data_IF_930040457558
#
_entry.id   IF_930040457558
#
_cell.length_a   1.000
_cell.length_b   1.000
_cell.length_c   1.000
_cell.angle_alpha   90.00
_cell.angle_beta   90.00
_cell.angle_gamma   90.00
#
_symmetry.space_group_name_H-M   'P 1'
#
loop_
_entity.id
_entity.type
_entity.pdbx_description
1 polymer ?
#
# COMPACT_ATOMS: atom_id res chain seq x y z
N UNK A 1 -3.38 23.91 -10.16
CA UNK A 1 -3.00 23.42 -11.57
C UNK A 1 -2.03 22.38 -11.04
N UNK A 2 -2.76 21.23 -11.75
CA UNK A 2 -2.23 19.88 -11.49
C UNK A 2 -1.35 19.79 -12.27
N UNK A 3 0.21 19.74 -11.85
CA UNK A 3 1.13 19.47 -12.59
C UNK A 3 1.29 17.78 -12.51
N UNK A 4 2.08 17.39 -13.56
CA UNK A 4 1.91 16.80 -14.34
C UNK A 4 3.45 15.70 -13.55
N UNK A 5 2.87 14.74 -13.13
CA UNK A 5 3.83 13.89 -12.64
C UNK A 5 3.82 12.28 -13.30
N UNK A 6 4.47 11.85 -12.26
CA UNK A 6 4.36 10.02 -12.54
C UNK A 6 4.56 9.08 -11.26
N UNK A 7 3.33 9.68 -10.73
CA UNK A 7 3.00 8.78 -9.43
C UNK A 7 2.44 7.60 -9.86
N UNK A 8 1.54 7.95 -10.67
CA UNK A 8 0.91 6.47 -11.07
C UNK A 8 1.68 5.26 -11.54
N UNK A 9 2.56 5.87 -12.45
CA UNK A 9 3.21 4.84 -12.69
C UNK A 9 4.18 4.30 -11.42
N UNK A 10 4.51 4.90 -10.69
CA UNK A 10 5.21 4.74 -9.44
C UNK A 10 4.53 3.77 -9.10
N UNK A 11 3.12 3.96 -8.73
CA UNK A 11 2.29 3.57 -7.92
C UNK A 11 1.89 1.86 -8.46
N UNK A 12 1.53 1.70 -10.00
CA UNK A 12 1.72 0.52 -10.90
C UNK A 12 2.93 -0.30 -10.59
N UNK A 13 4.43 0.41 -10.26
CA UNK A 13 5.36 -0.76 -10.44
C UNK A 13 5.20 -1.57 -9.47
N UNK A 14 5.44 -0.31 -7.94
CA UNK A 14 5.14 -1.04 -6.51
C UNK A 14 4.27 -1.71 -6.47
N UNK A 15 2.83 -1.84 -6.80
CA UNK A 15 2.10 -2.82 -6.79
C UNK A 15 2.48 -4.16 -7.23
N UNK A 16 2.68 -4.09 -8.56
CA UNK A 16 3.35 -5.25 -9.13
C UNK A 16 4.52 -5.84 -8.09
N UNK A 17 5.55 -5.18 -7.89
CA UNK A 17 6.84 -5.46 -7.32
C UNK A 17 6.08 -5.86 -6.18
N UNK A 18 5.05 -5.82 -5.13
CA UNK A 18 4.36 -6.79 -3.66
C UNK A 18 4.25 -8.12 -4.27
N UNK A 19 2.90 -8.72 -5.53
CA UNK A 19 3.23 -9.39 -6.07
C UNK A 19 4.72 -10.67 -6.54
N UNK A 20 5.33 -9.85 -7.16
CA UNK A 20 6.67 -10.71 -7.43
C UNK A 20 7.47 -10.69 -5.39
N UNK A 21 7.09 -10.21 -5.03
CA UNK A 21 7.50 -10.36 -3.29
C UNK A 21 7.17 -11.57 -3.02
N UNK A 22 5.55 -11.94 -3.00
CA UNK A 22 4.95 -12.69 -2.18
C UNK A 22 5.13 -14.04 -2.89
N UNK A 23 5.89 -13.98 -4.40
CA UNK A 23 5.85 -15.31 -4.93
C UNK A 23 6.65 -16.12 -4.66
N UNK A 24 7.82 -15.56 -3.91
CA UNK A 24 8.76 -16.78 -2.91
C UNK A 24 8.01 -17.12 -1.70
N UNK A 25 7.57 -16.34 -0.43
CA UNK A 25 6.84 -17.38 0.45
C UNK A 25 5.58 -18.31 0.40
N UNK A 26 5.10 -18.11 -0.87
CA UNK A 26 3.91 -18.22 -1.70
C UNK A 26 4.58 -19.80 -1.98
N UNK A 27 5.44 -20.07 -2.58
CA UNK A 27 6.35 -21.08 -3.04
C UNK A 27 7.39 -21.87 -2.20
N UNK A 28 7.27 -21.64 -0.99
CA UNK A 28 8.04 -21.61 0.09
C UNK A 28 9.53 -21.72 -0.19
N UNK A 29 10.08 -20.25 -0.73
CA UNK A 29 11.17 -19.81 -1.22
C UNK A 29 11.78 -18.76 -0.47
N UNK A 30 12.88 -18.44 -0.37
CA UNK A 30 13.13 -17.02 0.33
C UNK A 30 13.38 -15.92 -1.26
N UNK A 31 13.03 -14.53 -0.89
CA UNK A 31 13.36 -13.92 -1.93
C UNK A 31 14.46 -13.28 -1.99
N UNK A 32 15.17 -13.34 -3.52
CA UNK A 32 16.34 -13.37 -3.83
C UNK A 32 16.81 -11.70 -3.29
N UNK A 33 16.28 -10.81 -3.82
CA UNK A 33 16.29 -9.53 -2.95
C UNK A 33 16.69 -9.06 -1.54
N UNK A 34 15.76 -9.83 -0.22
CA UNK A 34 16.28 -10.07 0.64
C UNK A 34 17.51 -10.50 0.96
N UNK A 35 17.98 -10.96 0.75
CA UNK A 35 19.18 -12.09 0.41
C UNK A 35 20.36 -11.08 -0.03
N UNK A 36 20.03 -10.38 -1.28
CA UNK A 36 21.18 -9.45 -1.59
C UNK A 36 21.48 -8.46 -0.48
N UNK A 37 20.55 -7.74 -0.11
CA UNK A 37 20.54 -6.17 0.76
C UNK A 37 20.77 -7.28 2.28
N UNK A 38 21.47 -8.05 2.55
CA UNK A 38 21.42 -8.53 3.88
C UNK A 38 20.56 -8.67 4.85
N UNK A 39 19.44 -9.48 4.21
CA UNK A 39 17.90 -9.31 4.87
C UNK A 39 17.10 -8.12 5.56
N UNK A 40 17.81 -6.67 5.15
CA UNK A 40 17.64 -5.45 5.19
C UNK A 40 16.22 -4.84 4.69
N UNK A 41 16.24 -5.59 3.80
CA UNK A 41 15.20 -4.68 2.40
C UNK A 41 14.17 -5.96 2.31
N UNK A 42 13.02 -6.24 1.78
CA UNK A 42 12.01 -7.12 0.88
C UNK A 42 11.41 -6.54 0.29
N UNK A 43 11.32 -6.99 -0.71
CA UNK A 43 10.29 -6.15 -2.34
C UNK A 43 8.92 -5.39 -1.89
N UNK A 44 8.59 -6.64 -1.25
CA UNK A 44 6.75 -6.18 -0.67
C UNK A 44 6.80 -5.11 0.82
N UNK A 45 7.64 -4.95 1.64
CA UNK A 45 7.58 -3.89 2.69
C UNK A 45 8.53 -2.62 2.14
N UNK A 46 9.35 -3.03 1.20
CA UNK A 46 9.95 -1.20 0.27
C UNK A 46 8.67 -1.05 -0.24
N UNK A 47 7.58 -1.33 -1.52
CA UNK A 47 6.62 -1.17 -2.11
C UNK A 47 5.74 -0.28 -1.07
N UNK A 48 5.31 -0.89 0.25
CA UNK A 48 4.09 -0.38 1.09
C UNK A 48 4.97 0.52 1.31
N UNK A 49 6.19 0.84 1.89
CA UNK A 49 6.66 2.06 2.20
C UNK A 49 6.80 3.42 1.45
N UNK A 50 6.55 3.11 0.29
CA UNK A 50 6.30 4.22 -0.66
C UNK A 50 5.54 4.40 -1.25
N UNK A 51 4.49 3.37 -1.24
CA UNK A 51 2.70 3.77 -0.93
C UNK A 51 2.71 4.77 -0.11
N UNK A 52 2.70 4.37 1.54
CA UNK A 52 3.03 5.09 2.34
C UNK A 52 3.44 6.41 2.27
N UNK A 53 4.51 6.88 1.72
CA UNK A 53 5.27 7.98 1.14
C UNK A 53 4.48 8.93 0.00
N UNK A 54 3.81 8.05 -1.23
CA UNK A 54 3.26 8.90 -2.31
C UNK A 54 2.00 9.33 -1.52
N UNK A 55 1.42 8.24 -0.73
CA UNK A 55 -0.18 8.31 -0.05
C UNK A 55 0.11 9.90 0.94
N UNK A 56 1.50 10.06 1.89
CA UNK A 56 1.08 10.91 2.29
C UNK A 56 1.29 12.27 1.77
N UNK A 57 2.35 12.29 0.32
CA UNK A 57 1.96 13.77 -0.21
C UNK A 57 0.77 13.97 -0.94
N UNK A 58 0.09 12.84 -1.32
CA UNK A 58 -1.12 13.51 -2.83
C UNK A 58 -2.51 13.59 -1.16
N UNK A 59 -2.67 12.80 -0.15
CA UNK A 59 -3.80 13.37 0.93
C UNK A 59 -3.73 14.13 1.47
N UNK A 60 -2.39 14.72 2.03
CA UNK A 60 -2.18 16.09 2.51
C UNK A 60 -2.51 17.21 1.56
N UNK A 61 -1.87 16.94 0.47
CA UNK A 61 -2.12 18.14 -0.78
C UNK A 61 -3.71 18.13 -0.79
N UNK A 62 -4.44 16.50 -0.96
CA UNK A 62 -6.37 16.64 -1.23
C UNK A 62 -6.79 16.88 0.25
N UNK A 63 -6.28 17.17 1.21
CA UNK A 63 -6.48 17.93 2.62
C UNK A 63 -7.14 19.40 2.55
N UNK A 64 -5.61 19.58 2.14
CA UNK A 64 -5.54 21.20 1.75
C UNK A 64 -6.67 22.21 0.93
N UNK A 65 -6.63 21.23 -0.43
CA UNK A 65 -7.88 21.25 -1.30
C UNK A 65 -9.28 21.33 -1.33
N UNK A 66 -9.55 20.32 0.21
CA UNK A 66 -11.30 20.25 -0.20
C UNK A 66 -11.65 21.17 1.19
N UNK A 67 -13.27 21.26 0.11
CA UNK A 67 -14.15 22.35 1.17
C UNK A 67 -14.43 22.32 2.57
N UNK A 68 -14.59 20.76 2.88
CA UNK A 68 -15.01 20.54 4.50
C UNK A 68 -14.35 19.06 4.57
N UNK A 69 -14.42 18.77 5.75
CA UNK A 69 -13.54 17.23 6.74
C UNK A 69 -14.57 16.27 5.71
N UNK A 70 -15.79 16.28 5.42
CA UNK A 70 -16.62 15.29 5.05
C UNK A 70 -16.67 15.12 3.36
N UNK A 71 -16.22 16.58 2.47
CA UNK A 71 -15.72 16.30 0.83
C UNK A 71 -14.02 15.74 1.18
N UNK A 72 -13.05 15.76 2.12
CA UNK A 72 -12.04 14.77 2.25
C UNK A 72 -12.49 13.71 2.55
N UNK A 73 -13.47 13.08 3.48
CA UNK A 73 -13.29 11.81 3.54
C UNK A 73 -14.04 11.13 2.66
N UNK A 74 -15.14 11.35 1.88
CA UNK A 74 -15.80 10.80 1.18
C UNK A 74 -14.50 10.74 -0.23
N UNK A 75 -14.14 11.04 -0.89
CA UNK A 75 -13.15 11.14 -1.68
C UNK A 75 -12.16 9.43 -1.01
N UNK A 76 -11.72 9.49 -0.09
CA UNK A 76 -11.25 8.67 0.42
C UNK A 76 -11.81 7.27 0.82
N UNK A 77 -13.24 7.54 1.32
CA UNK A 77 -14.20 6.36 1.17
C UNK A 77 -14.51 5.90 -0.58
N UNK A 78 -14.71 6.74 -1.31
CA UNK A 78 -14.55 6.56 -2.79
C UNK A 78 -13.72 5.86 -3.21
N UNK A 79 -12.25 5.91 -2.94
CA UNK A 79 -11.21 5.83 -3.20
C UNK A 79 -10.89 3.74 -2.78
N UNK A 80 -11.34 3.58 -1.76
CA UNK A 80 -11.16 2.17 -1.08
C UNK A 80 -11.97 1.63 -1.25
N UNK A 81 -13.50 1.75 -0.53
CA UNK A 81 -14.66 0.57 -0.08
C UNK A 81 -14.94 0.09 -1.77
N UNK A 82 -15.38 0.90 -2.89
CA UNK A 82 -16.08 0.31 -3.97
C UNK A 82 -15.47 -0.68 -4.82
N UNK A 83 -13.92 -0.67 -4.49
CA UNK A 83 -13.45 -1.89 -5.39
C UNK A 83 -13.03 -3.29 -4.36
N UNK A 84 -12.85 -2.40 -2.90
CA UNK A 84 -12.77 -3.72 -1.48
C UNK A 84 -13.86 -4.34 -1.58
N UNK A 85 -15.14 -3.90 -1.97
CA UNK A 85 -16.62 -4.71 -1.87
C UNK A 85 -16.57 -5.29 -2.97
N UNK A 86 -16.00 -5.37 -4.29
CA UNK A 86 -16.46 -6.03 -5.24
C UNK A 86 -15.51 -7.31 -5.20
N UNK A 87 -14.08 -7.11 -4.56
CA UNK A 87 -12.82 -8.01 -4.23
C UNK A 87 -13.43 -9.13 -2.90
N UNK A 88 -13.99 -8.18 -2.08
CA UNK A 88 -14.55 -9.29 -1.58
C UNK A 88 -15.67 -10.35 -1.74
N UNK A 89 -16.31 -9.65 -2.70
CA UNK A 89 -17.71 -10.53 -3.21
C UNK A 89 -17.48 -12.12 -4.55
N UNK A 90 -16.03 -11.25 -4.87
CA UNK A 90 -15.35 -12.69 -5.83
C UNK A 90 -14.62 -13.13 -4.95
N UNK A 91 -13.93 -12.90 -3.50
CA UNK A 91 -12.89 -13.95 -3.13
C UNK A 91 -14.35 -14.70 -2.11
N UNK A 92 -15.36 -14.34 -2.13
CA UNK A 92 -16.45 -15.01 -1.12
C UNK A 92 -16.77 -16.69 -2.35
N UNK A 93 -17.02 -15.83 -3.32
CA UNK A 93 -17.33 -16.97 -5.11
C UNK A 93 -16.01 -17.59 -4.96
N UNK A 94 -15.18 -17.44 -5.03
CA UNK A 94 -13.76 -17.83 -5.06
C UNK A 94 -13.98 -19.07 -3.65
N UNK A 95 -14.20 -18.84 -2.79
CA UNK A 95 -13.71 -20.01 -1.69
C UNK A 95 -14.73 -20.66 -1.31
N UNK A 96 -15.90 -20.67 -2.05
CA UNK A 96 -16.87 -21.88 -2.40
C UNK A 96 -16.30 -22.79 -3.22
N UNK A 97 -15.59 -22.30 -4.31
CA UNK A 97 -15.19 -23.57 -5.96
C UNK A 97 -13.67 -23.97 -4.98
N UNK A 98 -12.78 -23.18 -4.03
CA UNK A 98 -11.18 -23.76 -3.55
C UNK A 98 -12.09 -24.94 -1.77
N UNK A 99 -13.26 -24.69 -1.66
CA UNK A 99 -13.02 -25.18 -0.38
C UNK A 99 -13.28 -27.09 -0.17
N UNK A 100 -12.34 -27.35 0.71
CA UNK A 100 -12.34 -28.80 1.21
C UNK A 100 -13.58 -29.21 2.29
N UNK A 101 -14.39 -28.39 2.28
CA UNK A 101 -15.10 -28.65 3.76
C UNK A 101 -16.51 -29.14 2.11
N UNK A 102 -17.08 -30.02 3.46
CA UNK A 102 -18.35 -30.25 2.65
C UNK A 102 -19.77 -29.56 2.62
N UNK A 103 -20.09 -28.68 3.36
CA UNK A 103 -20.66 -27.47 3.50
C UNK A 103 -19.77 -25.72 3.76
N UNK A 104 -19.04 -25.12 2.64
CA UNK A 104 -18.66 -24.02 3.53
C UNK A 104 -19.97 -23.08 3.96
N UNK A 105 -20.97 -23.27 3.32
CA UNK A 105 -22.07 -22.15 3.58
C UNK A 105 -22.76 -21.98 5.16
N UNK A 106 -22.72 -23.34 5.67
CA UNK A 106 -22.38 -24.08 7.28
C UNK A 106 -21.52 -23.01 8.36
N UNK A 107 -20.47 -22.69 7.63
CA UNK A 107 -19.66 -22.62 8.45
C UNK A 107 -19.61 -20.59 8.87
N UNK A 108 -19.81 -20.08 10.00
CA UNK A 108 -19.73 -18.92 10.38
C UNK A 108 -18.56 -17.82 10.01
N UNK A 109 -17.39 -18.46 10.20
CA UNK A 109 -16.21 -17.40 9.91
C UNK A 109 -16.36 -17.47 7.94
N UNK A 110 -17.00 -18.15 6.89
CA UNK A 110 -17.33 -17.64 5.74
C UNK A 110 -17.76 -16.71 5.50
N UNK A 111 -19.07 -16.39 6.14
CA UNK A 111 -19.73 -15.06 6.41
C UNK A 111 -18.78 -13.57 7.13
N UNK A 112 -18.49 -14.17 8.25
CA UNK A 112 -18.12 -13.24 8.52
C UNK A 112 -16.68 -12.87 8.35
N UNK A 113 -15.70 -13.40 7.01
CA UNK A 113 -14.54 -12.91 6.28
C UNK A 113 -14.92 -11.70 5.58
N UNK A 114 -16.42 -11.48 4.96
CA UNK A 114 -16.73 -10.70 4.18
C UNK A 114 -16.94 -8.75 5.20
N UNK A 115 -17.77 -9.58 6.38
CA UNK A 115 -18.32 -8.34 7.17
C UNK A 115 -16.65 -8.12 7.75
N UNK A 116 -15.64 -8.74 8.17
CA UNK A 116 -14.66 -8.48 9.07
C UNK A 116 -13.44 -7.59 8.44
N UNK A 117 -13.16 -8.41 7.12
CA UNK A 117 -12.49 -7.55 5.86
C UNK A 117 -13.12 -6.03 5.75
N UNK A 118 -14.55 -5.91 5.33
CA UNK A 118 -14.75 -4.96 4.87
C UNK A 118 -14.84 -3.84 6.42
N UNK A 119 -14.66 -3.73 7.23
CA UNK A 119 -14.76 -2.91 8.48
C UNK A 119 -13.40 -2.51 8.73
N UNK A 120 -12.36 -2.57 7.57
CA UNK A 120 -10.75 -2.71 8.05
C UNK A 120 -10.04 -3.14 8.91
N UNK A 121 -10.39 -3.30 10.37
CA UNK A 121 -10.28 -3.15 11.20
C UNK A 121 -10.45 -4.59 12.01
N UNK A 122 -11.07 -5.26 11.79
CA UNK A 122 -11.18 -6.60 12.19
C UNK A 122 -11.33 -7.88 10.66
N UNK A 123 -9.26 -7.33 10.79
CA UNK A 123 -8.88 -8.72 9.80
C UNK A 123 -9.24 -10.12 10.27
N UNK A 124 -9.96 -10.80 9.13
CA UNK A 124 -9.72 -12.30 8.96
C UNK A 124 -9.00 -12.46 7.88
N UNK A 125 -8.00 -13.41 7.95
CA UNK A 125 -7.03 -14.10 7.54
C UNK A 125 -7.50 -15.60 6.98
N UNK A 126 -8.22 -16.14 7.48
CA UNK A 126 -8.29 -17.63 6.87
C UNK A 126 -9.80 -18.18 7.56
N UNK A 127 -10.56 -19.03 6.91
CA UNK A 127 -11.88 -19.75 6.50
C UNK A 127 -11.30 -21.21 6.81
N UNK A 128 -11.57 -22.12 8.01
CA UNK A 128 -11.67 -23.52 7.76
C UNK A 128 -12.01 -24.10 6.15
N UNK A 129 -10.81 -24.91 5.88
CA UNK A 129 -11.01 -25.77 4.47
C UNK A 129 -10.62 -24.73 3.36
N UNK A 130 -10.03 -23.77 3.93
CA UNK A 130 -9.39 -23.04 2.67
C UNK A 130 -7.74 -22.81 2.61
N UNK A 131 -7.19 -23.35 1.77
CA UNK A 131 -5.90 -23.52 1.40
C UNK A 131 -5.03 -23.88 2.21
N UNK A 132 -5.53 -25.16 3.15
CA UNK A 132 -5.17 -25.83 3.67
C UNK A 132 -3.77 -26.35 3.60
N UNK A 133 -3.51 -27.27 2.30
CA UNK A 133 -2.43 -27.72 1.60
C UNK A 133 -1.32 -26.67 0.62
N UNK A 134 -1.87 -25.45 0.75
CA UNK A 134 -1.25 -24.64 0.11
C UNK A 134 0.75 -24.28 0.22
N UNK A 135 1.71 -24.23 0.02
CA UNK A 135 2.78 -23.77 1.00
C UNK A 135 2.87 -22.97 1.64
N UNK A 136 2.10 -22.05 1.31
CA UNK A 136 1.70 -20.76 2.39
C UNK A 136 0.40 -21.03 2.73
N UNK A 137 -0.11 -21.95 3.79
CA UNK A 137 -1.03 -22.49 4.26
C UNK A 137 -2.12 -21.35 4.75
N UNK A 138 -4.20 -21.59 4.44
CA UNK A 138 -4.92 -20.88 5.24
C UNK A 138 -4.55 -19.54 5.02
N UNK A 139 -3.77 -18.48 4.63
CA UNK A 139 -4.32 -17.09 4.31
C UNK A 139 -4.59 -17.30 3.20
N UNK A 140 -6.05 -15.95 2.84
CA UNK A 140 -6.95 -16.07 1.80
C UNK A 140 -6.25 -14.57 1.03
N UNK A 141 -6.12 -13.97 1.80
CA UNK A 141 -5.52 -12.27 1.30
C UNK A 141 -4.47 -12.03 1.90
N UNK A 142 -3.52 -12.00 2.23
CA UNK A 142 -2.25 -11.25 3.02
C UNK A 142 -2.46 -9.66 2.41
N UNK A 143 -2.60 -9.01 1.87
CA UNK A 143 -2.33 -8.15 1.22
C UNK A 143 -3.27 -7.21 2.47
N UNK A 144 -4.34 -7.04 2.47
CA UNK A 144 -5.42 -6.53 3.49
C UNK A 144 -4.91 -5.54 4.55
N UNK A 145 -4.16 -6.25 5.14
CA UNK A 145 -3.28 -5.94 6.68
C UNK A 145 -3.10 -4.39 6.67
N UNK A 146 -2.69 -3.60 5.29
CA UNK A 146 -2.30 -2.50 5.45
C UNK A 146 -3.20 -1.45 5.09
N UNK A 147 -4.79 -2.04 4.73
CA UNK A 147 -5.51 -1.12 4.39
C UNK A 147 -5.66 -0.43 5.74
N UNK A 148 -6.12 -0.98 6.87
CA UNK A 148 -6.07 0.04 8.26
C UNK A 148 -5.51 0.84 8.50
N UNK A 149 -4.17 0.76 8.30
CA UNK A 149 -3.14 1.62 8.57
C UNK A 149 -3.15 2.88 7.46
N UNK A 150 -3.67 2.44 6.06
CA UNK A 150 -3.62 3.80 5.45
C UNK A 150 -5.02 4.41 5.68
N UNK A 151 -5.83 3.98 5.66
CA UNK A 151 -7.29 4.62 6.26
C UNK A 151 -7.17 5.25 7.67
N UNK A 152 -6.28 4.69 8.80
CA UNK A 152 -5.95 5.19 9.77
C UNK A 152 -4.84 6.84 9.96
N UNK A 153 -3.89 6.92 9.02
CA UNK A 153 -3.70 7.89 8.73
C UNK A 153 -4.53 9.02 7.54
N UNK A 154 -5.32 8.41 7.20
CA UNK A 154 -6.37 9.59 6.55
C UNK A 154 -7.14 10.53 7.81
N UNK A 155 -7.32 9.66 8.84
CA UNK A 155 -8.28 9.46 9.87
C UNK A 155 -6.55 10.68 10.97
N UNK A 156 -5.88 10.07 10.92
CA UNK A 156 -4.88 11.12 11.34
C UNK A 156 -4.30 12.48 11.32
N UNK A 157 -4.95 12.61 9.48
CA UNK A 157 -4.44 13.80 9.35
C UNK A 157 -5.35 14.55 9.26
N UNK A 158 -6.45 14.14 9.72
CA UNK A 158 -8.09 15.37 9.82
C UNK A 158 -7.61 16.64 10.66
N UNK A 159 -6.97 16.47 11.95
CA UNK A 159 -6.75 17.58 12.52
C UNK A 159 -6.05 19.02 11.61
N UNK A 160 -5.01 18.26 10.72
CA UNK A 160 -4.52 19.61 9.82
C UNK A 160 -5.45 20.35 8.88
N UNK A 161 -6.55 19.74 8.90
CA UNK A 161 -7.92 20.92 8.26
C UNK A 161 -7.56 21.93 9.01
N UNK A 162 -7.62 22.25 10.09
CA UNK A 162 -8.09 23.36 10.86
C UNK A 162 -7.05 24.52 10.68
N UNK A 163 -5.68 23.78 10.59
CA UNK A 163 -4.36 24.31 10.99
C UNK A 163 -3.49 24.38 9.58
N UNK A 164 -4.80 24.37 8.42
CA UNK A 164 -4.12 24.92 7.40
C UNK A 164 -3.30 26.23 6.89
N UNK A 165 -2.91 27.23 7.53
CA UNK A 165 -1.56 27.78 7.79
C UNK A 165 -0.29 26.87 7.96
N UNK A 166 0.00 27.25 6.68
CA UNK A 166 1.85 26.62 6.25
C UNK A 166 2.31 26.93 7.47
N UNK A 167 2.54 28.38 8.27
CA UNK A 167 3.60 28.02 9.61
C UNK A 167 3.40 27.36 10.59
N UNK A 168 2.14 27.02 10.45
CA UNK A 168 2.07 25.73 11.73
C UNK A 168 2.39 24.17 11.44
N UNK A 169 1.46 24.13 10.36
CA UNK A 169 0.96 22.62 9.35
C UNK A 169 2.49 21.89 9.90
N UNK A 170 4.02 22.97 9.11
CA UNK A 170 5.12 22.43 9.32
C UNK A 170 5.77 21.80 9.92
N UNK A 171 5.75 22.38 11.13
CA UNK A 171 6.53 21.92 12.45
C UNK A 171 6.23 21.02 13.11
N UNK A 172 4.68 20.90 13.07
CA UNK A 172 3.79 19.74 13.70
C UNK A 172 3.68 18.78 13.29
N UNK A 173 3.72 18.40 11.53
CA UNK A 173 3.99 17.38 11.21
C UNK A 173 5.75 16.96 11.60
N UNK A 174 6.36 17.86 11.58
CA UNK A 174 8.06 17.33 11.62
C UNK A 174 8.31 17.27 12.53
N UNK A 175 7.37 17.36 13.66
CA UNK A 175 7.70 16.48 15.38
C UNK A 175 7.08 15.22 15.31
N UNK A 176 5.75 15.29 14.65
CA UNK A 176 5.11 14.09 14.31
C UNK A 176 5.92 13.01 13.80
N UNK A 177 6.64 13.41 12.77
CA UNK A 177 7.50 12.53 11.79
C UNK A 177 9.26 12.39 12.22
N UNK A 178 9.80 13.13 13.86
CA UNK A 178 10.57 13.05 14.72
C UNK A 178 10.22 11.55 15.64
N UNK A 179 8.98 12.05 16.33
CA UNK A 179 8.66 10.79 17.22
C UNK A 179 8.49 9.59 16.75
N UNK A 180 7.09 9.46 15.58
CA UNK A 180 7.04 8.45 14.87
C UNK A 180 8.64 8.05 14.49
N UNK A 181 9.79 8.46 13.93
CA UNK A 181 10.83 7.56 13.32
C UNK A 181 11.60 7.29 14.52
N UNK A 182 11.47 8.01 15.97
CA UNK A 182 12.37 7.53 17.31
C UNK A 182 11.86 6.60 17.31
N UNK A 183 10.43 6.15 17.89
CA UNK A 183 10.11 5.50 18.41
C UNK A 183 10.02 3.75 17.48
N UNK A 184 9.68 4.18 16.36
CA UNK A 184 9.93 3.01 15.48
C UNK A 184 11.27 2.08 15.50
N UNK A 185 12.15 3.25 16.18
CA UNK A 185 13.55 2.94 15.72
C UNK A 185 14.17 1.98 17.42
N UNK A 186 13.44 2.93 18.32
CA UNK A 186 14.20 2.62 19.43
C UNK A 186 12.89 1.85 20.76
N UNK A 187 11.58 2.24 20.28
CA UNK A 187 10.58 2.12 21.41
C UNK A 187 9.52 1.44 20.58
N UNK A 188 9.27 0.11 19.91
CA UNK A 188 8.46 -0.07 18.89
C UNK A 188 7.21 -0.28 19.14
N UNK A 189 7.10 -1.01 20.83
CA UNK A 189 5.89 -1.39 21.40
C UNK A 189 5.34 -0.89 22.43
N UNK A 190 5.80 0.86 22.20
CA UNK A 190 5.03 1.92 23.21
C UNK A 190 3.58 2.00 22.54
N UNK A 191 2.64 2.21 23.61
CA UNK A 191 1.34 1.84 23.25
C UNK A 191 0.58 0.86 22.34
N UNK A 192 1.62 -0.06 22.49
CA UNK A 192 0.90 -1.88 22.16
C UNK A 192 -0.37 -2.09 22.70
N UNK A 193 -0.56 -2.40 24.25
CA UNK A 193 -2.13 -1.79 23.96
C UNK A 193 -3.33 -1.21 23.67
N UNK A 194 -2.96 0.36 23.45
CA UNK A 194 -4.09 0.90 22.79
C UNK A 194 -4.19 1.04 21.64
N UNK A 195 -3.08 0.46 20.83
CA UNK A 195 -3.18 0.17 19.23
C UNK A 195 -3.80 -1.31 19.06
N UNK A 196 -4.08 -2.22 19.73
CA UNK A 196 -4.14 -3.54 19.80
C UNK A 196 -6.02 -3.28 19.96
N UNK A 197 -6.69 -2.91 20.78
CA UNK A 197 -7.81 -2.61 20.70
C UNK A 197 -8.31 -2.42 19.43
N UNK A 198 -7.86 -1.60 18.02
CA UNK A 198 -8.30 -1.42 16.97
C UNK A 198 -7.46 -2.21 15.78
N UNK A 199 -6.95 -3.54 16.94
CA UNK A 199 -6.42 -4.61 15.86
C UNK A 199 -4.91 -3.84 14.95
N UNK A 200 -4.17 -2.92 15.25
CA UNK A 200 -3.08 -2.27 14.91
C UNK A 200 -1.77 -2.97 15.50
N UNK A 201 -0.59 -3.17 15.11
CA UNK A 201 0.51 -3.12 15.63
C UNK A 201 1.33 -1.59 15.65
N UNK A 202 1.84 -1.30 16.89
CA UNK A 202 2.26 0.04 17.30
C UNK A 202 3.37 0.26 16.11
N UNK A 203 4.29 -0.44 15.97
CA UNK A 203 5.36 -0.94 15.62
C UNK A 203 5.51 -0.38 14.04
N UNK A 204 4.59 -0.94 13.25
CA UNK A 204 3.79 -0.90 11.95
C UNK A 204 3.58 0.46 11.57
N UNK A 205 2.02 0.78 12.70
CA UNK A 205 1.91 2.09 12.64
C UNK A 205 3.23 2.91 12.30
N UNK A 206 4.51 3.17 13.67
CA UNK A 206 5.30 4.49 13.77
C UNK A 206 5.87 4.19 12.16
N UNK A 207 5.99 2.67 11.95
CA UNK A 207 6.64 2.40 10.24
C UNK A 207 6.35 3.29 9.60
N UNK A 208 4.91 2.78 9.12
CA UNK A 208 4.18 3.42 8.29
C UNK A 208 3.75 4.72 8.18
N UNK A 209 3.35 4.85 9.50
CA UNK A 209 3.13 6.79 9.57
C UNK A 209 4.34 7.37 9.46
N UNK A 210 5.82 7.82 10.04
CA UNK A 210 6.75 8.52 9.42
C UNK A 210 7.15 8.61 8.21
N UNK A 211 6.88 7.39 7.02
CA UNK A 211 6.77 7.68 5.79
C UNK A 211 5.63 8.13 5.00
N UNK A 212 4.37 8.70 6.01
CA UNK A 212 3.40 9.10 5.15
C UNK A 212 3.47 10.37 5.63
N UNK A 213 4.55 10.50 6.63
CA UNK A 213 4.41 11.80 7.39
C UNK A 213 5.39 13.01 6.60
N UNK A 214 6.46 11.62 6.51
CA UNK A 214 7.63 12.35 5.34
C UNK A 214 6.79 12.60 3.99
N UNK A 215 6.35 11.68 3.46
CA UNK A 215 5.25 12.18 2.00
C UNK A 215 4.90 13.55 2.44
N UNK A 216 4.19 13.77 3.35
CA UNK A 216 3.43 15.14 3.81
C UNK A 216 3.65 16.11 3.75
N UNK A 217 5.12 16.20 4.58
CA UNK A 217 6.28 17.40 4.29
C UNK A 217 6.88 18.12 3.26
N UNK A 218 7.25 17.07 2.26
CA UNK A 218 7.67 16.87 0.82
C UNK A 218 6.44 17.66 0.06
N UNK A 219 5.57 18.33 0.81
CA UNK A 219 4.56 19.01 0.10
C UNK A 219 4.67 20.51 0.07
N UNK A 220 5.61 20.87 1.57
CA UNK A 220 6.48 22.28 1.61
C UNK A 220 7.21 22.20 1.04
N UNK A 221 7.79 21.71 0.18
CA UNK A 221 9.56 21.56 -0.64
C UNK A 221 8.80 21.93 -1.66
N UNK A 222 9.89 22.80 -2.64
CA UNK A 222 9.25 23.05 -3.88
C UNK A 222 10.30 21.95 -5.06
N UNK A 223 10.01 21.09 -5.14
CA UNK A 223 10.59 19.56 -5.47
C UNK A 223 11.04 19.92 -7.22
N UNK A 224 10.53 21.25 -8.10
CA UNK A 224 11.16 21.49 -9.30
C UNK A 224 12.44 22.45 -8.75
N UNK A 225 12.61 22.55 -8.31
CA UNK A 225 14.21 23.52 -7.92
C UNK A 225 15.28 21.97 -7.48
N UNK A 226 14.80 20.95 -6.99
CA UNK A 226 15.68 19.73 -6.51
C UNK A 226 16.07 18.43 -7.10
N UNK A 227 14.68 19.00 -8.11
CA UNK A 227 14.71 17.48 -9.56
C UNK A 227 15.86 17.42 -10.44
N UNK A 228 16.92 16.78 -10.55
CA UNK A 228 17.94 16.73 -11.71
C UNK A 228 18.09 15.32 -11.53
N UNK A 229 18.78 15.29 -12.38
CA UNK A 229 19.45 13.92 -12.52
C UNK A 229 20.28 13.42 -11.37
N UNK A 230 21.57 14.53 -11.31
CA UNK A 230 22.36 14.36 -10.50
C UNK A 230 21.89 13.88 -9.03
N UNK A 231 21.09 14.82 -8.46
CA UNK A 231 20.19 14.50 -6.95
C UNK A 231 19.86 13.11 -7.43
N UNK A 232 19.21 13.11 -8.21
CA UNK A 232 18.49 11.00 -8.21
C UNK A 232 19.82 10.20 -8.19
N UNK A 233 20.74 10.41 -8.79
CA UNK A 233 21.93 9.44 -8.67
C UNK A 233 22.48 9.56 -7.43
N UNK A 234 22.89 10.49 -6.87
CA UNK A 234 23.09 11.12 -5.14
C UNK A 234 22.52 10.54 -4.20
N UNK A 235 20.49 10.56 -4.49
CA UNK A 235 20.49 10.03 -3.72
C UNK A 235 19.81 8.41 -3.24
N UNK A 236 20.25 7.78 -4.82
CA UNK A 236 20.09 6.56 -4.89
C UNK A 236 21.41 5.69 -4.59
N UNK A 237 22.77 6.66 -4.60
CA UNK A 237 23.75 6.04 -4.52
C UNK A 237 23.65 5.77 -2.79
N UNK A 238 23.25 7.25 -2.16
CA UNK A 238 23.36 6.65 -0.92
C UNK A 238 22.26 5.94 -0.33
N UNK A 239 21.31 5.27 -0.34
CA UNK A 239 20.24 3.90 -0.21
C UNK A 239 20.94 2.68 -0.14
N UNK A 240 22.29 2.61 -1.73
CA UNK A 240 22.86 1.67 -2.05
C UNK A 240 23.86 1.51 -1.07
N UNK A 241 25.16 2.85 -0.42
CA UNK A 241 25.58 3.07 0.62
C UNK A 241 25.31 2.55 2.20
N UNK A 242 23.90 2.95 2.06
CA UNK A 242 23.25 2.26 3.07
C UNK A 242 22.94 1.00 3.52
N UNK A 243 22.70 0.43 2.50
CA UNK A 243 22.78 -1.34 1.97
C UNK A 243 23.57 -1.83 2.95
N UNK A 244 24.69 -1.16 1.67
CA UNK A 244 26.58 -1.98 1.76
C UNK A 244 26.66 -2.08 3.32
N UNK A 245 26.87 -1.03 4.25
CA UNK A 245 27.12 -0.67 5.66
C UNK A 245 25.99 -1.01 6.41
N UNK A 246 25.41 -1.62 6.16
CA UNK A 246 23.82 -2.36 6.98
C UNK A 246 23.31 -0.76 7.97
N UNK A 247 22.99 0.16 7.30
CA UNK A 247 22.51 1.45 8.06
C UNK A 247 21.26 1.57 7.63
N UNK A 248 20.41 1.40 6.56
CA UNK A 248 19.38 1.46 5.90
C UNK A 248 18.11 1.60 6.48
N UNK A 249 18.15 0.92 7.90
CA UNK A 249 17.48 1.42 8.89
C UNK A 249 17.14 3.05 9.52
N UNK A 250 18.07 3.55 9.47
CA UNK A 250 18.39 4.50 9.91
C UNK A 250 18.43 5.57 8.96
N UNK A 251 18.64 5.50 7.71
CA UNK A 251 18.51 6.29 6.54
C UNK A 251 17.87 6.29 5.66
N UNK A 252 17.20 5.35 5.40
CA UNK A 252 15.27 5.09 4.49
C UNK A 252 14.92 6.27 4.71
N UNK A 253 14.42 6.62 5.66
CA UNK A 253 13.29 7.27 6.34
C UNK A 253 13.74 8.68 5.68
N UNK A 254 14.86 9.20 5.66
CA UNK A 254 14.95 10.53 5.40
C UNK A 254 15.08 10.54 3.83
N UNK A 255 15.81 9.54 3.42
CA UNK A 255 16.56 9.51 1.45
C UNK A 255 15.62 9.08 0.86
N UNK A 256 14.99 7.93 1.38
CA UNK A 256 13.48 7.14 0.38
C UNK A 256 12.52 8.15 -0.06
N UNK A 257 11.41 8.81 0.96
CA UNK A 257 10.69 9.52 0.93
C UNK A 257 11.57 10.69 -0.48
N UNK A 258 12.48 11.05 -0.58
CA UNK A 258 12.92 12.46 -1.03
C UNK A 258 13.27 12.01 -2.42
N UNK A 259 13.77 10.22 -2.37
CA UNK A 259 13.98 10.06 -3.87
C UNK A 259 12.68 9.16 -5.08
N UNK A 260 11.93 9.17 -4.16
CA UNK A 260 10.03 8.43 -4.77
C UNK A 260 9.60 9.96 -4.64
N UNK A 261 9.87 10.72 -4.44
CA UNK A 261 8.53 12.30 -4.84
C UNK A 261 9.65 12.76 -6.09
N UNK A 262 10.81 12.75 -6.06
CA UNK A 262 11.82 13.40 -7.21
C UNK A 262 12.06 12.44 -8.29
N UNK A 263 12.08 11.65 -8.28
CA UNK A 263 11.83 10.78 -9.47
C UNK A 263 10.51 10.94 -10.39
N UNK A 264 9.24 10.73 -9.06
CA UNK A 264 7.76 10.63 -9.34
C UNK A 264 7.40 12.18 -10.20
N UNK A 265 8.10 13.08 -9.90
CA UNK A 265 8.01 14.47 -10.46
C UNK A 265 8.69 14.42 -11.61
N UNK A 266 10.23 13.82 -12.25
CA UNK A 266 10.42 13.90 -13.00
C UNK A 266 10.02 13.29 -14.14
N UNK A 267 8.90 14.07 -15.10
CA UNK A 267 7.97 14.37 -15.98
C UNK A 267 8.29 13.61 -17.10
N UNK A 268 8.02 12.19 -17.61
CA UNK A 268 8.11 11.54 -19.17
C UNK A 268 6.96 11.56 -19.08
N UNK A 269 6.53 12.03 -20.63
CA UNK A 269 5.46 11.93 -21.26
C UNK A 269 4.77 10.46 -21.11
N UNK A 270 5.49 9.90 -22.22
CA UNK A 270 5.13 8.28 -22.85
C UNK A 270 4.60 7.52 -21.68
N UNK A 271 5.38 7.82 -20.00
CA UNK A 271 4.41 6.87 -18.80
C UNK A 271 3.21 7.73 -18.48
N UNK A 272 3.14 9.26 -18.75
CA UNK A 272 2.35 9.61 -18.36
C UNK A 272 1.37 9.11 -19.08
N UNK A 273 1.63 9.29 -20.67
CA UNK A 273 0.24 8.86 -21.44
C UNK A 273 -0.26 7.09 -21.41
N UNK A 274 0.81 6.41 -20.96
CA UNK A 274 0.41 5.13 -20.88
C UNK A 274 -0.64 5.26 -19.60
N UNK A 275 -0.04 5.87 -18.16
CA UNK A 275 -0.74 5.57 -16.93
C UNK A 275 -2.58 6.16 -17.41
N UNK A 276 -2.47 7.02 -18.22
CA UNK A 276 -4.01 8.19 -18.12
C UNK A 276 -5.00 7.02 -19.21
N UNK A 277 -3.70 6.10 -20.27
CA UNK A 277 -5.09 5.35 -21.11
C UNK A 277 -5.03 4.49 -20.37
N UNK A 278 -4.38 3.58 -19.56
CA UNK A 278 -4.97 2.19 -18.39
C UNK A 278 -5.38 2.76 -17.56
N UNK A 279 -5.22 4.28 -17.29
CA UNK A 279 -5.87 4.46 -15.44
C UNK A 279 -5.20 3.75 -14.34
N UNK A 280 -5.49 4.07 -13.60
CA UNK A 280 -4.69 3.93 -11.69
C UNK A 280 -5.04 2.68 -11.48
N UNK A 281 -4.10 1.25 -12.25
CA UNK A 281 -5.34 0.27 -11.93
C UNK A 281 -4.28 -0.83 -10.78
N UNK A 282 -3.32 0.18 -9.90
CA UNK A 282 -2.59 0.28 -8.96
C UNK A 282 -2.86 -0.41 -7.45
N UNK A 283 -4.33 -0.14 -7.14
CA UNK A 283 -5.02 -0.47 -6.09
C UNK A 283 -5.72 -1.84 -6.81
N UNK A 284 -6.57 -2.05 -7.71
CA UNK A 284 -6.78 -2.94 -7.48
C UNK A 284 -5.44 -4.38 -7.80
N UNK A 285 -4.62 -3.98 -8.83
CA UNK A 285 -3.34 -4.81 -8.25
C UNK A 285 -3.30 -5.56 -6.85
N UNK A 286 -3.10 -4.52 -5.93
CA UNK A 286 -2.66 -4.75 -4.63
C UNK A 286 -3.70 -5.21 -3.92
N UNK A 287 -4.95 -5.16 -4.19
CA UNK A 287 -6.01 -6.01 -3.38
C UNK A 287 -6.30 -7.18 -3.98
N UNK A 288 -5.98 -8.04 -5.66
CA UNK A 288 -6.16 -9.22 -5.95
C UNK A 288 -4.92 -9.70 -5.61
N UNK A 289 -3.82 -8.89 -6.08
CA UNK A 289 -2.83 -10.23 -6.64
C UNK A 289 -2.20 -11.09 -5.40
N UNK A 290 -2.67 -11.30 -4.09
CA UNK A 290 -2.20 -12.34 -3.42
C UNK A 290 -2.98 -13.52 -3.45
N UNK A 291 -4.76 -12.73 -3.63
CA UNK A 291 -6.33 -14.21 -3.73
C UNK A 291 -5.62 -15.06 -4.87
N UNK A 292 -5.13 -14.22 -6.02
CA UNK A 292 -5.21 -14.79 -7.30
C UNK A 292 -3.56 -15.52 -7.18
N UNK A 293 -2.90 -15.27 -6.57
CA UNK A 293 -1.30 -16.16 -6.25
C UNK A 293 -1.49 -17.32 -5.24
N UNK A 294 -2.47 -17.53 -4.24
CA UNK A 294 -3.49 -18.27 -3.35
C UNK A 294 -4.04 -19.17 -3.95
N UNK A 295 -5.50 -18.64 -4.76
CA UNK A 295 -5.93 -19.54 -5.96
C UNK A 295 -4.92 -20.51 -6.82
N UNK A 296 -4.00 -19.99 -7.48
CA UNK A 296 -2.95 -20.58 -8.51
C UNK A 296 -2.15 -21.81 -8.10
N UNK A 297 -1.36 -20.98 -6.24
CA UNK A 297 -1.39 -22.64 -5.79
C UNK A 297 -1.94 -23.68 -5.52
N UNK A 298 -2.94 -23.27 -5.70
CA UNK A 298 -4.04 -24.28 -5.27
C UNK A 298 -4.71 -25.25 -6.00
N UNK A 299 -4.27 -24.74 -7.08
CA UNK A 299 -4.49 -25.90 -8.17
C UNK A 299 -3.29 -26.43 -9.12
N UNK A 300 -2.01 -25.39 -8.76
CA UNK A 300 -1.01 -25.57 -9.50
C UNK A 300 0.34 -25.44 -8.78
N UNK A 301 1.43 -26.58 -9.00
CA UNK A 301 2.80 -26.23 -7.78
C UNK A 301 3.57 -25.75 -8.67
N UNK A 302 4.07 -24.36 -9.06
CA UNK A 302 4.53 -23.45 -9.67
C UNK A 302 5.52 -23.00 -8.70
N UNK A 303 7.00 -23.11 -9.56
CA UNK A 303 8.00 -22.06 -9.05
C UNK A 303 7.50 -20.43 -8.68
N UNK A 304 8.73 -20.08 -8.16
CA UNK A 304 8.52 -18.52 -7.66
C UNK A 304 7.97 -17.66 -9.02
N UNK A 305 9.01 -17.71 -10.44
CA UNK A 305 9.20 -16.90 -11.40
C UNK A 305 7.78 -17.58 -12.71
N UNK A 306 7.56 -18.69 -12.58
CA UNK A 306 5.68 -18.88 -13.16
C UNK A 306 4.66 -18.62 -12.28
N UNK A 307 4.81 -18.43 -10.97
CA UNK A 307 4.00 -17.84 -10.17
C UNK A 307 3.49 -15.95 -10.53
N UNK A 308 4.65 -15.51 -10.29
CA UNK A 308 5.01 -14.26 -11.02
C UNK A 308 4.36 -13.99 -12.52
N UNK A 309 4.74 -14.45 -13.05
CA UNK A 309 3.73 -14.46 -14.59
C UNK A 309 2.70 -14.42 -15.00
N UNK A 310 2.13 -15.79 -14.23
CA UNK A 310 0.66 -16.22 -14.42
C UNK A 310 -0.56 -15.01 -13.42
N UNK A 311 0.49 -14.91 -12.46
CA UNK A 311 -0.39 -13.75 -11.57
C UNK A 311 -0.13 -12.44 -11.71
N UNK A 312 0.72 -12.22 -11.87
CA UNK A 312 0.74 -10.52 -12.63
C UNK A 312 -0.23 -10.62 -14.35
N UNK A 313 -0.42 -11.52 -14.96
CA UNK A 313 -0.95 -11.52 -16.01
C UNK A 313 -2.60 -11.24 -15.61
N UNK A 314 -3.01 -12.27 -14.54
CA UNK A 314 -4.78 -12.64 -14.39
C UNK A 314 -4.75 -11.38 -13.71
N UNK A 315 -4.47 -10.45 -12.47
CA UNK A 315 -3.96 -9.50 -11.51
C UNK A 315 -4.34 -8.51 -12.32
N UNK A 316 -3.18 -8.29 -13.69
CA UNK A 316 -3.89 -6.72 -14.01
C UNK A 316 -5.29 -6.83 -14.86
N UNK A 317 -5.57 -7.87 -15.39
CA UNK A 317 -6.76 -8.31 -16.25
C UNK A 317 -8.16 -7.82 -15.08
N UNK A 318 -7.47 -8.52 -14.06
CA UNK A 318 -8.88 -8.10 -13.11
C UNK A 318 -9.01 -6.96 -12.79
N UNK A 319 -7.81 -6.05 -11.94
CA UNK A 319 -7.37 -4.28 -11.67
C UNK A 319 -8.01 -3.64 -12.84
N UNK A 320 -7.86 -4.13 -14.30
CA UNK A 320 -8.17 -3.20 -15.45
C UNK A 320 -9.67 -3.38 -15.54
N UNK A 321 -10.61 -4.38 -15.35
CA UNK A 321 -12.01 -4.56 -15.22
C UNK A 321 -12.23 -4.18 -13.31
N UNK A 322 -11.88 -3.83 -12.64
CA UNK A 322 -12.18 -2.79 -11.47
C UNK A 322 -12.00 -1.58 -11.87
N UNK A 323 -10.97 -1.01 -12.18
CA UNK A 323 -10.86 0.34 -12.55
C UNK A 323 -12.23 0.53 -13.67
N UNK A 324 -12.52 0.13 -14.65
CA UNK A 324 -13.07 0.49 -15.89
C UNK A 324 -14.31 0.48 -15.38
N UNK A 325 -15.13 -0.72 -14.54
CA UNK A 325 -16.15 -1.11 -14.13
C UNK A 325 -16.55 -0.16 -13.35
N UNK A 326 -15.77 -0.27 -11.92
CA UNK A 326 -15.75 0.15 -10.58
C UNK A 326 -15.62 1.56 -9.86
N UNK A 327 -13.83 1.27 -10.01
CA UNK A 327 -13.55 2.40 -9.14
C UNK A 327 -13.36 3.90 -10.02
N UNK A 328 -13.23 4.35 -11.09
CA UNK A 328 -13.54 5.08 -12.00
C UNK A 328 -14.74 5.45 -11.89
N UNK A 329 -15.92 4.85 -12.38
CA UNK A 329 -17.06 5.04 -12.02
C UNK A 329 -17.53 5.51 -10.50
N UNK A 330 -16.99 5.11 -9.39
CA UNK A 330 -17.17 5.70 -7.81
C UNK A 330 -16.35 6.61 -7.85
N UNK A 331 -15.61 7.05 -8.10
CA UNK A 331 -14.61 8.38 -8.08
C UNK A 331 -15.41 9.44 -9.23
N UNK A 332 -15.94 9.23 -9.84
CA UNK A 332 -16.85 10.57 -10.29
C UNK A 332 -17.62 11.09 -9.82
N UNK A 333 -17.86 10.71 -8.48
CA UNK A 333 -18.80 11.13 -7.29
C UNK A 333 -17.90 11.68 -6.51
N UNK A 334 -16.48 11.84 -6.54
CA UNK A 334 -15.97 12.48 -5.55
C UNK A 334 -16.35 14.21 -5.28
N UNK A 335 -17.29 14.81 -6.07
CA UNK A 335 -17.14 16.23 -6.16
C UNK A 335 -18.90 16.29 -6.01
N UNK A 336 -19.69 15.03 -5.60
CA UNK A 336 -20.64 15.55 -5.09
C UNK A 336 -21.75 15.99 -3.94
N UNK A 337 -20.50 16.25 -2.74
CA UNK A 337 -20.55 16.18 -1.32
C UNK A 337 -19.14 17.69 -1.44
#
# INVERSE_FOLDING_TARGET
MDKLNNLNILRLLFASTVIISHSYPLTNNEEIFKKITNYQIDLGSLSVDIFFIISGYLIFISLNYSKTIFSYMWKRILRIFPALIIMLCLTMIILVFVSNSSNIFVQKDFYSYFINNLTLYRKQNQVEGIFENNPYPKAINGSLWTLRYEFSMYLAIVPFYWIKNKKYSLPILTIFFIIFSYLHLFNPHTFKNIFSISNLSSEQFYRLGKYFLAGSILTFINIDKIKNNMSIILLISILILSIYFNTYKYISFLILPLTIIIIGFSFNKLLWRFTEKIGDLSYGIYIYGFLVQQVLMNYFEFKPLELMIYSLGITFGLAFLSWHLVENKALKYKNYI
#
